data_IF_188304477467
#
_entry.id   IF_188304477467
#
_cell.length_a   1.000
_cell.length_b   1.000
_cell.length_c   1.000
_cell.angle_alpha   90.00
_cell.angle_beta   90.00
_cell.angle_gamma   90.00
#
_symmetry.space_group_name_H-M   'P 1'
#
loop_
_entity.id
_entity.type
_entity.pdbx_description
1 polymer ?
#
# COMPACT_ATOMS: atom_id res chain seq x y z
N UNK A 1 16.96 31.73 -24.35
CA UNK A 1 16.82 30.62 -23.59
C UNK A 1 15.03 29.88 -23.45
N UNK A 2 14.67 28.87 -23.81
CA UNK A 2 13.38 28.30 -23.75
C UNK A 2 13.22 27.96 -22.74
N UNK A 3 12.64 28.42 -21.84
CA UNK A 3 11.78 27.74 -20.54
C UNK A 3 11.46 26.76 -21.34
N UNK A 4 12.09 25.10 -20.06
CA UNK A 4 11.96 23.88 -20.18
C UNK A 4 10.66 23.92 -19.92
N UNK A 5 9.44 23.59 -20.51
CA UNK A 5 8.01 23.38 -19.98
C UNK A 5 7.96 22.37 -19.07
N UNK A 6 8.19 22.47 -17.93
CA UNK A 6 8.25 21.24 -16.56
C UNK A 6 6.65 20.40 -17.00
N UNK A 7 6.55 19.39 -17.77
CA UNK A 7 5.53 18.32 -17.71
C UNK A 7 5.38 17.93 -16.32
N UNK A 8 4.47 17.96 -15.57
CA UNK A 8 3.81 17.11 -14.53
C UNK A 8 4.10 15.42 -15.00
N UNK A 9 4.87 14.85 -14.49
CA UNK A 9 4.91 13.36 -14.25
C UNK A 9 4.16 12.27 -12.92
N UNK A 10 3.41 11.43 -13.64
CA UNK A 10 3.51 10.40 -12.45
C UNK A 10 4.57 10.20 -11.51
N UNK A 11 3.93 9.79 -10.27
CA UNK A 11 4.93 10.03 -9.19
C UNK A 11 4.99 8.21 -9.18
N UNK A 12 5.90 7.90 -8.19
CA UNK A 12 5.78 6.20 -8.16
C UNK A 12 5.70 5.90 -6.56
N UNK A 13 4.71 4.89 -6.25
CA UNK A 13 4.70 5.00 -5.03
C UNK A 13 4.48 3.40 -4.55
N UNK A 14 4.59 2.73 -3.51
CA UNK A 14 3.92 1.27 -3.17
C UNK A 14 3.57 1.37 -2.13
N UNK A 15 2.59 0.35 -2.47
CA UNK A 15 1.64 -0.31 -1.15
C UNK A 15 1.51 -1.39 -0.82
N UNK A 16 1.52 -1.76 0.45
CA UNK A 16 2.09 -3.53 0.81
C UNK A 16 0.56 -4.01 1.32
N UNK A 17 -0.17 -5.02 0.76
CA UNK A 17 -0.69 -6.30 1.14
C UNK A 17 0.04 -7.12 2.43
N UNK A 18 -0.28 -6.70 3.93
CA UNK A 18 0.26 -6.72 4.98
C UNK A 18 -0.50 -7.92 5.54
N UNK A 19 -0.18 -9.47 5.10
CA UNK A 19 -0.80 -10.56 6.04
C UNK A 19 -0.19 -10.69 7.08
N UNK A 20 -1.57 -12.11 8.06
CA UNK A 20 -0.83 -12.20 9.24
C UNK A 20 -1.39 -13.35 9.22
N UNK A 21 -0.73 -14.70 10.30
CA UNK A 21 -1.33 -16.48 10.28
C UNK A 21 -2.02 -15.94 11.15
N UNK A 22 -1.90 -15.01 12.01
CA UNK A 22 -3.22 -14.72 13.48
C UNK A 22 -4.21 -14.00 12.61
N UNK A 23 -4.48 -13.56 11.23
CA UNK A 23 -5.60 -13.41 11.05
C UNK A 23 -6.00 -13.47 9.56
N UNK A 24 -6.34 -14.78 9.41
CA UNK A 24 -6.78 -15.05 8.22
C UNK A 24 -7.56 -14.71 7.48
N UNK A 25 -7.02 -14.45 5.79
CA UNK A 25 -7.56 -13.53 4.61
C UNK A 25 -7.82 -11.96 4.98
N UNK A 26 -7.19 -11.76 5.91
CA UNK A 26 -6.85 -10.02 6.07
C UNK A 26 -5.88 -9.40 5.69
N UNK A 27 -5.95 -8.12 5.29
CA UNK A 27 -5.03 -7.52 5.37
C UNK A 27 -5.18 -6.28 6.27
N UNK A 28 -3.86 -5.90 6.61
CA UNK A 28 -3.68 -4.63 7.29
C UNK A 28 -3.97 -3.19 6.51
N UNK A 29 -4.70 -2.48 6.95
CA UNK A 29 -5.62 -1.00 6.73
C UNK A 29 -5.95 -0.04 7.44
N UNK A 30 -5.49 0.96 7.40
CA UNK A 30 -5.41 2.49 8.27
C UNK A 30 -6.49 3.56 7.34
N UNK A 31 -7.28 4.15 8.11
CA UNK A 31 -8.12 5.94 7.90
C UNK A 31 -6.65 6.45 7.64
N UNK A 32 -6.89 6.93 6.47
CA UNK A 32 -5.97 7.99 6.01
C UNK A 32 -6.07 9.65 6.85
N UNK A 33 -5.27 10.55 7.41
CA UNK A 33 -5.10 11.34 8.12
C UNK A 33 -4.89 12.40 7.47
N UNK A 34 -5.21 14.40 7.56
CA UNK A 34 -4.56 15.25 7.18
C UNK A 34 -4.49 15.46 6.04
N UNK A 35 -3.95 16.38 5.12
CA UNK A 35 -4.11 17.45 4.35
C UNK A 35 -3.86 16.41 2.49
N UNK A 36 -3.47 15.27 2.67
CA UNK A 36 -3.58 14.34 1.60
C UNK A 36 -4.29 13.89 0.88
N UNK A 37 -4.43 13.71 -0.28
CA UNK A 37 -5.96 13.24 -1.06
C UNK A 37 -5.83 11.52 -0.49
N UNK A 38 -7.35 11.23 0.03
CA UNK A 38 -7.63 10.83 0.38
C UNK A 38 -8.21 10.73 1.96
N UNK A 39 -7.93 11.72 2.55
CA UNK A 39 -8.39 11.90 3.79
C UNK A 39 -9.74 10.69 4.45
N UNK A 40 -9.93 10.35 5.23
CA UNK A 40 -10.70 9.69 5.74
C UNK A 40 -11.03 8.27 4.82
N UNK A 41 -10.44 8.26 3.60
CA UNK A 41 -10.71 6.71 3.48
C UNK A 41 -9.36 5.92 3.82
N UNK A 42 -9.74 4.44 3.82
CA UNK A 42 -9.06 2.99 4.01
C UNK A 42 -7.60 3.04 3.03
N UNK A 43 -6.65 3.04 3.16
CA UNK A 43 -5.57 2.79 2.27
C UNK A 43 -4.66 1.65 3.16
N UNK A 44 -3.67 1.32 2.29
CA UNK A 44 -2.57 0.15 2.79
C UNK A 44 -1.56 1.23 3.39
N UNK A 45 -0.84 0.24 4.38
CA UNK A 45 0.64 1.08 4.47
C UNK A 45 1.44 1.14 2.89
N UNK A 46 2.35 1.91 3.25
CA UNK A 46 3.28 2.11 2.04
C UNK A 46 3.52 4.07 1.68
N UNK A 47 3.99 4.05 1.18
CA UNK A 47 4.46 5.63 0.36
C UNK A 47 5.47 5.39 -0.98
N UNK A 48 6.28 6.63 -1.01
CA UNK A 48 7.30 7.02 -1.63
C UNK A 48 8.08 5.98 -2.16
N UNK A 49 8.28 5.77 -3.58
CA UNK A 49 9.96 4.80 -3.53
C UNK A 49 11.03 6.14 -3.48
N UNK A 50 11.95 5.04 -3.09
CA UNK A 50 13.21 6.24 -2.85
C UNK A 50 14.26 5.60 -3.95
N UNK A 51 14.94 6.60 -4.59
CA UNK A 51 16.69 6.42 -5.58
C UNK A 51 17.15 5.42 -5.46
N UNK A 52 17.25 4.57 -5.94
CA UNK A 52 17.91 2.79 -5.66
C UNK A 52 17.19 1.82 -4.75
N UNK A 53 16.21 2.62 -4.27
CA UNK A 53 15.73 1.02 -3.89
C UNK A 53 14.72 -0.10 -4.36
N UNK A 54 15.00 -1.19 -3.92
CA UNK A 54 13.64 -1.79 -4.74
C UNK A 54 12.29 -1.59 -3.73
N UNK A 55 11.19 -2.17 -4.75
CA UNK A 55 9.83 -2.44 -3.71
C UNK A 55 9.56 -3.29 -3.05
N UNK A 56 10.25 -4.25 -2.52
CA UNK A 56 10.59 -4.90 -1.86
C UNK A 56 10.46 -3.97 -0.40
N UNK A 57 12.24 -3.80 -0.86
CA UNK A 57 12.90 -3.00 0.47
C UNK A 57 12.10 -1.61 0.43
N UNK A 58 11.52 -0.88 -0.03
CA UNK A 58 10.39 -0.11 0.24
C UNK A 58 9.38 -0.18 1.07
N UNK A 59 8.58 -1.30 0.60
CA UNK A 59 7.43 -2.61 1.46
C UNK A 59 7.57 -2.12 2.78
N UNK A 60 9.29 -3.18 2.63
CA UNK A 60 9.24 -3.41 4.45
C UNK A 60 9.88 -2.28 5.08
N UNK A 61 10.36 -0.90 4.70
CA UNK A 61 10.90 0.67 5.19
C UNK A 61 9.24 0.98 5.68
N UNK A 62 8.66 1.21 4.75
CA UNK A 62 7.01 2.05 4.46
C UNK A 62 6.29 1.20 5.83
N UNK A 63 6.28 -0.07 5.62
CA UNK A 63 5.65 -1.04 6.89
C UNK A 63 6.07 -0.69 8.02
N UNK A 64 7.52 -0.79 8.53
CA UNK A 64 8.32 -0.70 9.41
C UNK A 64 8.02 0.71 10.09
N UNK A 65 8.01 1.86 9.23
CA UNK A 65 7.88 3.49 9.81
C UNK A 65 6.46 3.18 10.02
N UNK A 66 5.50 2.88 9.61
CA UNK A 66 4.03 3.68 9.53
C UNK A 66 3.45 2.16 10.75
N UNK A 67 3.72 1.41 10.75
CA UNK A 67 2.79 0.77 11.62
C UNK A 67 3.71 -0.31 13.00
N UNK A 68 4.82 -0.23 12.83
CA UNK A 68 6.10 -0.63 13.62
C UNK A 68 6.59 -2.42 13.37
N UNK A 69 5.44 -2.77 12.23
CA UNK A 69 5.36 -4.43 11.75
C UNK A 69 6.79 -4.70 11.18
N UNK A 70 7.27 -5.73 11.26
CA UNK A 70 8.27 -6.55 10.19
C UNK A 70 8.10 -7.56 8.97
N UNK A 71 8.23 -7.27 7.87
CA UNK A 71 7.42 -8.31 6.61
C UNK A 71 8.79 -9.47 6.38
N UNK A 72 8.45 -10.30 6.28
CA UNK A 72 8.72 -11.76 5.73
C UNK A 72 8.20 -12.20 4.39
N UNK A 73 8.73 -12.92 3.58
CA UNK A 73 8.48 -12.99 2.65
C UNK A 73 7.50 -12.13 1.56
N UNK A 74 8.43 -11.16 1.18
CA UNK A 74 7.70 -9.59 0.72
C UNK A 74 7.92 -10.13 -0.97
N UNK A 75 7.01 -9.63 -1.51
CA UNK A 75 7.30 -10.13 -3.06
C UNK A 75 6.15 -9.62 -4.25
N UNK A 76 6.41 -9.05 -5.22
CA UNK A 76 5.48 -8.72 -5.74
C UNK A 76 4.00 -9.01 -6.29
N UNK A 77 3.32 -7.89 -6.06
CA UNK A 77 1.48 -8.14 -5.94
C UNK A 77 0.99 -7.75 -7.21
N UNK A 78 1.24 -6.73 -7.97
CA UNK A 78 0.54 -5.95 -8.87
C UNK A 78 0.93 -4.38 -9.34
N UNK A 79 0.71 -3.95 -9.61
CA UNK A 79 0.54 -2.36 -10.48
C UNK A 79 -0.45 -1.97 -10.73
N UNK A 80 -0.98 -0.65 -10.68
CA UNK A 80 -1.60 0.11 -11.05
C UNK A 80 -1.46 1.27 -11.44
N UNK A 81 -2.46 2.21 -12.33
CA UNK A 81 -2.39 3.24 -12.38
C UNK A 81 -3.43 4.47 -11.93
N UNK A 82 -3.03 4.84 -10.91
CA UNK A 82 -3.69 5.65 -10.31
C UNK A 82 -3.89 7.18 -10.38
N UNK A 83 -5.11 7.80 -10.83
CA UNK A 83 -5.61 8.92 -10.81
C UNK A 83 -6.72 9.78 -10.25
N UNK A 84 -6.09 10.43 -9.76
CA UNK A 84 -7.49 11.34 -9.22
C UNK A 84 -6.94 13.39 -9.15
N UNK A 85 -7.71 13.71 -10.49
CA UNK A 85 -7.76 14.90 -11.62
C UNK A 85 -7.92 15.86 -10.31
N UNK A 86 -9.08 15.88 -9.54
CA UNK A 86 -9.31 16.88 -8.83
C UNK A 86 -8.56 17.48 -7.76
N UNK A 87 -6.92 16.44 -7.46
CA UNK A 87 -6.44 16.49 -6.29
C UNK A 87 -4.90 16.43 -7.16
N UNK A 88 -5.43 16.79 -8.56
CA UNK A 88 -3.38 16.79 -8.93
C UNK A 88 -3.25 15.30 -8.50
N UNK A 89 -4.02 14.23 -8.50
CA UNK A 89 -2.79 12.83 -8.01
C UNK A 89 -2.69 12.25 -9.40
N UNK A 90 -1.55 11.92 -9.57
CA UNK A 90 -1.07 10.64 -10.60
C UNK A 90 -0.21 10.22 -9.67
N UNK A 91 -0.35 9.10 -9.82
CA UNK A 91 0.50 7.77 -9.29
C UNK A 91 1.05 6.28 -9.83
N UNK A 92 2.09 5.79 -10.55
CA UNK A 92 2.04 4.36 -10.73
C UNK A 92 2.09 3.86 -9.37
N UNK A 93 1.61 3.09 -8.72
CA UNK A 93 1.21 2.54 -7.45
C UNK A 93 1.40 1.51 -7.45
N UNK A 94 2.95 0.62 -7.21
CA UNK A 94 3.10 -0.67 -7.66
C UNK A 94 2.62 -1.90 -5.69
N UNK A 95 2.41 -2.68 -5.91
CA UNK A 95 1.83 -3.55 -4.71
C UNK A 95 2.81 -4.70 -4.47
N UNK A 96 3.23 -4.88 -3.32
CA UNK A 96 3.75 -5.87 -2.72
C UNK A 96 3.17 -6.49 -1.69
N UNK A 97 3.03 -7.75 -1.64
CA UNK A 97 2.45 -8.25 -0.25
C UNK A 97 4.09 -8.89 0.56
N UNK A 98 3.49 -9.26 2.20
CA UNK A 98 4.32 -9.69 3.27
C UNK A 98 3.66 -10.40 3.95
N UNK A 99 4.15 -11.59 5.04
CA UNK A 99 3.52 -11.66 5.97
C UNK A 99 4.74 -11.12 6.58
N UNK A 100 3.65 -11.10 8.21
CA UNK A 100 4.53 -10.19 9.17
C UNK A 100 5.46 -10.90 10.15
N UNK A 101 6.60 -10.52 11.11
CA UNK A 101 6.91 -11.67 11.52
C UNK A 101 6.95 -11.80 12.83
N UNK A 102 5.96 -12.68 13.31
CA UNK A 102 4.99 -12.35 14.94
C UNK A 102 6.24 -12.84 16.04
N UNK A 103 7.20 -13.22 16.08
CA UNK A 103 8.48 -12.83 16.22
C UNK A 103 8.82 -12.31 16.88
N UNK A 104 8.75 -10.67 16.27
CA UNK A 104 9.00 -9.99 16.58
C UNK A 104 8.01 -8.82 17.29
N UNK A 105 7.02 -9.03 16.58
CA UNK A 105 5.82 -8.40 16.35
C UNK A 105 4.20 -8.89 16.03
N UNK A 106 3.49 -8.57 16.71
CA UNK A 106 1.85 -9.53 16.27
C UNK A 106 1.46 -8.18 15.88
N UNK A 107 1.17 -7.08 17.02
CA UNK A 107 0.45 -6.28 16.76
C UNK A 107 1.06 -4.46 16.24
N UNK A 108 -0.07 -3.93 15.18
CA UNK A 108 0.65 -3.07 14.83
C UNK A 108 0.36 -1.60 15.97
N UNK A 109 1.15 -0.51 15.81
CA UNK A 109 1.23 0.32 16.68
C UNK A 109 1.21 1.68 15.38
N UNK A 110 0.23 2.75 15.56
CA UNK A 110 0.19 3.80 14.92
C UNK A 110 1.46 4.40 15.01
N UNK A 111 2.22 5.20 14.25
CA UNK A 111 3.24 5.68 14.42
C UNK A 111 3.25 7.03 13.57
N UNK A 112 2.34 7.26 13.13
CA UNK A 112 2.21 8.41 12.37
C UNK A 112 1.43 9.14 12.11
N UNK A 113 0.28 9.06 13.99
CA UNK A 113 -0.66 9.49 14.41
C UNK A 113 -1.52 10.99 13.81
N UNK A 114 -0.83 11.53 13.13
CA UNK A 114 -1.26 12.51 12.45
C UNK A 114 -1.27 12.29 10.65
N UNK A 115 -0.86 11.23 10.34
CA UNK A 115 -1.02 10.94 9.27
C UNK A 115 -2.29 9.60 9.06
N UNK A 116 -2.51 9.16 9.66
CA UNK A 116 -3.67 7.75 9.96
C UNK A 116 -4.03 7.69 11.20
N UNK A 117 -5.25 7.42 11.29
CA UNK A 117 -6.03 7.40 12.61
C UNK A 117 -5.81 5.79 13.35
N UNK A 118 -5.24 5.40 12.99
CA UNK A 118 -5.02 3.38 13.23
C UNK A 118 -4.91 2.37 12.18
N UNK A 119 -4.85 1.17 12.90
CA UNK A 119 -4.46 0.04 11.64
C UNK A 119 -5.46 -0.63 12.37
N UNK A 120 -5.78 -1.61 11.34
CA UNK A 120 -7.32 -2.67 11.50
C UNK A 120 -6.51 -3.68 10.78
N UNK A 121 -6.59 -5.04 11.11
CA UNK A 121 -6.98 -6.33 10.22
C UNK A 121 -8.45 -6.33 9.67
N UNK A 122 -8.33 -5.97 8.14
CA UNK A 122 -9.56 -5.90 7.46
C UNK A 122 -9.88 -7.74 6.84
N UNK A 123 -10.97 -7.96 6.61
CA UNK A 123 -11.06 -9.40 5.99
C UNK A 123 -11.28 -9.25 4.68
N UNK A 124 -10.59 -9.33 3.96
CA UNK A 124 -10.79 -9.43 2.16
C UNK A 124 -12.19 -9.13 1.34
N UNK A 125 -12.87 -10.33 2.27
CA UNK A 125 -14.27 -10.43 1.69
C UNK A 125 -14.93 -9.61 2.16
N UNK A 126 -15.11 -8.93 3.43
CA UNK A 126 -16.24 -7.98 4.21
C UNK A 126 -15.50 -6.44 4.02
N UNK A 127 -14.43 -6.25 3.84
CA UNK A 127 -14.21 -4.91 2.52
C UNK A 127 -14.82 -3.78 2.81
N UNK A 128 -14.50 -2.39 3.28
CA UNK A 128 -15.38 -1.54 2.72
C UNK A 128 -15.84 -1.69 1.22
N UNK A 129 -16.84 -0.65 1.20
CA UNK A 129 -17.37 -0.04 -0.12
C UNK A 129 -15.89 0.55 -0.92
N UNK A 130 -16.26 -0.03 -2.49
CA UNK A 130 -15.02 0.89 -3.01
C UNK A 130 -14.94 2.37 -2.59
N UNK A 131 -16.14 2.91 -2.77
CA UNK A 131 -16.40 4.73 -2.06
C UNK A 131 -15.12 5.26 -1.09
N UNK A 132 -15.69 4.05 -0.12
CA UNK A 132 -14.44 4.25 1.09
C UNK A 132 -13.30 4.06 1.01
N UNK A 133 -12.33 3.70 -0.04
CA UNK A 133 -10.90 2.88 -0.54
C UNK A 133 -10.45 3.84 -1.31
N UNK A 134 -9.00 4.43 -0.56
CA UNK A 134 -8.10 5.24 -0.98
C UNK A 134 -7.73 4.96 -2.98
N UNK A 135 -7.71 5.57 -3.79
CA UNK A 135 -7.64 4.91 -4.87
C UNK A 135 -6.99 4.11 -5.69
N UNK A 136 -5.66 3.82 -5.25
CA UNK A 136 -4.97 2.82 -5.90
C UNK A 136 -5.67 1.53 -5.13
N UNK A 137 -6.02 1.63 -3.75
CA UNK A 137 -6.44 0.31 -3.38
C UNK A 137 -7.53 0.15 -3.53
N UNK A 138 -8.74 1.00 -4.06
CA UNK A 138 -10.01 1.03 -4.84
C UNK A 138 -9.83 0.55 -6.44
N UNK A 139 -8.68 0.92 -7.10
CA UNK A 139 -8.28 0.44 -8.75
C UNK A 139 -7.81 -1.24 -8.53
N UNK A 140 -6.93 -1.54 -7.47
CA UNK A 140 -6.74 -3.01 -7.26
C UNK A 140 -7.61 -3.95 -7.60
N UNK A 141 -9.03 -3.17 -6.90
CA UNK A 141 -10.08 -4.48 -6.39
C UNK A 141 -11.00 -3.97 -7.39
N UNK A 142 -11.50 -2.75 -8.04
CA UNK A 142 -12.22 -2.75 -9.43
C UNK A 142 -11.43 -3.47 -10.45
N UNK A 143 -9.75 -4.11 -10.69
CA UNK A 143 -9.24 -5.21 -11.59
C UNK A 143 -9.46 -6.38 -11.21
N UNK A 144 -10.13 -6.74 -10.11
CA UNK A 144 -10.66 -8.19 -9.28
C UNK A 144 -8.81 -8.78 -8.77
N UNK A 145 -8.35 -7.98 -8.22
CA UNK A 145 -6.75 -8.80 -7.75
C UNK A 145 -7.22 -9.41 -6.51
N UNK A 146 -6.58 -10.31 -5.79
CA UNK A 146 -7.13 -10.60 -5.19
C UNK A 146 -6.00 -10.97 -4.03
N UNK A 147 -5.30 -10.49 -2.88
CA UNK A 147 -4.19 -11.35 -2.44
C UNK A 147 -3.66 -12.44 -1.70
N UNK A 148 -5.11 -12.99 -1.79
CA UNK A 148 -5.27 -14.61 -1.14
C UNK A 148 -5.26 -15.66 -2.14
N UNK A 149 -6.13 -14.93 -3.40
CA UNK A 149 -6.24 -16.04 -4.92
C UNK A 149 -5.93 -15.84 -5.98
N UNK A 150 -5.12 -14.45 -6.23
CA UNK A 150 -4.90 -14.25 -7.63
C UNK A 150 -3.21 -14.60 -7.81
N UNK A 151 -3.15 -15.43 -9.11
CA UNK A 151 -1.91 -16.28 -9.02
C UNK A 151 -0.62 -14.85 -8.95
N UNK A 152 0.46 -15.32 -8.30
CA UNK A 152 1.38 -14.45 -7.95
C UNK A 152 1.94 -14.60 -9.29
N UNK A 153 2.72 -12.94 -9.83
CA UNK A 153 3.10 -12.54 -10.73
C UNK A 153 4.52 -13.19 -10.70
N UNK A 154 5.22 -14.75 -11.27
CA UNK A 154 6.58 -14.66 -11.74
C UNK A 154 7.08 -14.70 -10.19
N UNK A 155 7.80 -16.15 -9.60
CA UNK A 155 8.97 -16.11 -8.89
C UNK A 155 9.73 -16.18 -10.11
N UNK A 156 10.95 -14.80 -10.37
CA UNK A 156 12.10 -14.68 -10.20
C UNK A 156 13.11 -15.59 -9.65
N UNK A 157 13.39 -16.78 -10.30
CA UNK A 157 14.81 -17.69 -9.54
C UNK A 157 15.87 -16.69 -9.94
N UNK A 158 15.98 -15.90 -9.22
CA UNK A 158 17.48 -15.38 -9.41
C UNK A 158 18.30 -16.19 -8.38
#
# INVERSE_FOLDING_TARGET
>A
MSACISHERPKVGVGVFVTSPDYPNCVLVGVRKGPSPGSGLYALPGGHLEFGESWEECGKRETLEETGLQLRNVHYATVVNAVIKEDNYHYITLFVQGEIDTEVRKEPINREPDKCEGWIWCNWNEFPPSEKLFCPLRVVREQRYNPFTSPQPFKNES
#
